data_IF_917258825935
#
_entry.id   IF_917258825935
#
_cell.length_a   1.000
_cell.length_b   1.000
_cell.length_c   1.000
_cell.angle_alpha   90.00
_cell.angle_beta   90.00
_cell.angle_gamma   90.00
#
_symmetry.space_group_name_H-M   'P 1'
#
loop_
_entity.id
_entity.type
_entity.pdbx_description
1 polymer ?
#
# COMPACT_ATOMS: atom_id res chain seq x y z
N UNK A 1 -0.30 -8.87 7.46
CA UNK A 1 0.24 -9.87 6.13
C UNK A 1 1.90 -10.14 6.23
N UNK A 2 2.14 -11.08 7.07
CA UNK A 2 3.67 -11.48 7.38
C UNK A 2 4.50 -11.48 5.70
N UNK A 3 5.67 -11.68 5.33
CA UNK A 3 6.68 -11.61 4.44
C UNK A 3 6.16 -12.92 3.99
N UNK A 4 6.11 -14.04 4.99
CA UNK A 4 6.56 -15.19 4.70
C UNK A 4 5.08 -15.59 3.83
N UNK A 5 3.66 -14.87 4.30
CA UNK A 5 2.71 -15.00 4.06
C UNK A 5 2.39 -14.20 2.43
N UNK A 6 3.15 -12.60 1.84
CA UNK A 6 2.93 -12.43 1.06
C UNK A 6 4.07 -13.52 0.13
N UNK A 7 4.92 -14.04 0.16
CA UNK A 7 5.98 -15.18 -0.67
C UNK A 7 4.80 -16.20 -1.09
N UNK A 8 3.98 -16.62 -0.22
CA UNK A 8 3.32 -17.90 -0.26
C UNK A 8 2.37 -17.49 -1.44
N UNK A 9 1.73 -16.20 -1.25
CA UNK A 9 0.80 -15.69 -1.92
C UNK A 9 0.85 -15.03 -3.57
N UNK A 10 1.96 -14.81 -3.62
CA UNK A 10 3.05 -14.42 -4.91
C UNK A 10 3.00 -16.09 -5.82
N UNK A 11 3.63 -16.79 -5.04
CA UNK A 11 3.57 -18.44 -5.55
C UNK A 11 2.16 -18.76 -5.55
N UNK A 12 1.02 -18.71 -5.18
CA UNK A 12 0.19 -18.86 -5.58
C UNK A 12 -0.84 -18.58 -6.57
N UNK A 13 -0.17 -17.05 -6.74
CA UNK A 13 -1.01 -16.24 -8.31
C UNK A 13 -0.10 -16.87 -9.76
N UNK A 14 1.45 -17.10 -9.48
CA UNK A 14 2.37 -17.57 -10.52
C UNK A 14 2.13 -18.98 -10.92
N UNK A 15 1.28 -19.95 -10.32
CA UNK A 15 0.82 -21.31 -10.29
C UNK A 15 0.58 -21.59 -12.09
N UNK A 16 1.15 -22.38 -12.78
CA UNK A 16 0.81 -22.99 -14.05
C UNK A 16 1.78 -21.35 -15.00
N UNK A 17 2.38 -20.54 -14.51
CA UNK A 17 3.38 -19.64 -14.93
C UNK A 17 4.67 -20.25 -15.15
N UNK A 18 5.22 -21.51 -14.14
CA UNK A 18 6.37 -22.28 -14.26
C UNK A 18 7.43 -21.05 -13.80
N UNK A 19 7.07 -20.22 -13.52
CA UNK A 19 7.89 -19.04 -12.69
C UNK A 19 8.27 -19.48 -11.10
N UNK A 20 9.37 -19.65 -10.90
CA UNK A 20 9.43 -19.77 -9.25
C UNK A 20 10.43 -18.66 -8.44
N UNK A 21 10.07 -17.70 -7.81
CA UNK A 21 10.52 -16.83 -6.56
C UNK A 21 11.69 -17.47 -6.38
N UNK A 22 12.80 -17.56 -6.92
CA UNK A 22 14.14 -18.59 -6.25
C UNK A 22 15.04 -17.44 -5.19
N UNK A 23 15.14 -16.24 -4.43
CA UNK A 23 16.18 -16.02 -4.06
C UNK A 23 15.53 -14.78 -3.31
N UNK A 24 15.83 -14.90 -1.99
CA UNK A 24 15.17 -14.02 -1.03
C UNK A 24 15.77 -12.59 -1.44
N UNK A 25 16.87 -11.78 -1.73
CA UNK A 25 17.26 -10.95 -1.97
C UNK A 25 16.41 -10.57 -3.28
N UNK A 26 16.21 -11.79 -4.68
CA UNK A 26 15.23 -11.03 -5.61
C UNK A 26 13.89 -10.62 -5.20
N UNK A 27 13.59 -11.45 -4.38
CA UNK A 27 12.03 -10.73 -3.61
C UNK A 27 12.08 -9.79 -2.73
N UNK A 28 12.88 -9.24 -1.92
CA UNK A 28 12.73 -8.28 -1.16
C UNK A 28 13.05 -7.17 -2.26
N UNK A 29 14.28 -7.37 -3.40
CA UNK A 29 14.33 -5.93 -4.17
C UNK A 29 13.00 -5.91 -4.94
N UNK A 30 11.98 -6.89 -5.79
CA UNK A 30 10.84 -6.92 -6.12
C UNK A 30 9.69 -5.97 -5.08
N UNK A 31 9.84 -6.86 -3.99
CA UNK A 31 9.11 -6.11 -3.20
C UNK A 31 9.07 -4.50 -2.83
N UNK A 32 10.95 -4.26 -2.81
CA UNK A 32 10.79 -2.36 -2.97
C UNK A 32 10.35 -2.10 -4.18
N UNK A 33 10.10 -2.50 -5.47
CA UNK A 33 9.53 -1.95 -6.36
C UNK A 33 8.02 -1.46 -6.36
N UNK A 34 7.06 -2.50 -5.47
CA UNK A 34 5.83 -2.96 -5.14
C UNK A 34 5.56 -1.57 -3.87
N UNK A 35 6.31 -1.50 -3.40
CA UNK A 35 6.43 -0.52 -2.11
C UNK A 35 6.38 0.80 -2.58
N UNK A 36 7.23 0.93 -3.65
CA UNK A 36 7.66 2.26 -4.29
C UNK A 36 6.18 2.62 -5.04
N UNK A 37 5.78 1.49 -5.67
CA UNK A 37 4.86 2.09 -6.61
C UNK A 37 3.43 2.08 -5.87
N UNK A 38 3.06 1.46 -4.61
CA UNK A 38 1.91 1.80 -4.02
C UNK A 38 2.17 3.00 -3.33
N UNK A 39 3.59 3.30 -2.85
CA UNK A 39 2.86 4.58 -1.81
C UNK A 39 3.48 5.97 -2.81
N UNK A 40 3.56 5.40 -4.16
CA UNK A 40 3.38 6.49 -5.01
C UNK A 40 1.81 6.84 -6.07
N UNK A 41 1.01 5.63 -5.55
CA UNK A 41 -0.48 5.52 -6.34
C UNK A 41 -1.43 5.70 -5.09
N UNK A 42 -0.94 5.02 -4.09
CA UNK A 42 -2.09 4.73 -2.90
C UNK A 42 -2.35 5.83 -1.64
N UNK A 43 -3.23 5.96 -1.30
CA UNK A 43 -3.46 6.84 -0.13
C UNK A 43 -3.26 5.91 1.32
N UNK A 44 -2.42 5.48 1.64
CA UNK A 44 -1.93 4.72 2.64
C UNK A 44 -2.02 5.17 4.06
N UNK A 45 -2.86 4.38 4.66
CA UNK A 45 -3.31 5.11 5.81
C UNK A 45 -2.18 5.30 6.94
N UNK A 46 -1.13 4.02 6.39
CA UNK A 46 -0.01 3.74 7.69
C UNK A 46 0.71 4.36 7.80
N UNK A 47 1.13 4.45 6.19
CA UNK A 47 1.94 5.31 5.42
C UNK A 47 2.26 6.75 5.49
N UNK A 48 1.16 7.47 6.13
CA UNK A 48 0.45 8.71 6.27
C UNK A 48 1.13 9.53 7.47
N UNK A 49 2.40 10.27 7.55
CA UNK A 49 2.70 10.83 8.48
C UNK A 49 2.88 12.20 8.37
N UNK A 50 2.86 13.14 9.59
CA UNK A 50 2.63 14.71 9.55
C UNK A 50 4.29 14.88 10.11
N UNK A 51 5.11 14.62 10.65
CA UNK A 51 6.51 14.47 11.18
C UNK A 51 7.02 13.55 10.95
N UNK A 52 7.86 13.01 10.04
CA UNK A 52 8.37 11.52 9.98
C UNK A 52 10.57 12.11 9.91
N UNK A 53 10.84 11.27 10.34
CA UNK A 53 12.71 11.38 10.00
C UNK A 53 12.70 10.25 9.09
N UNK A 54 11.77 9.48 8.40
CA UNK A 54 12.02 8.38 7.52
C UNK A 54 11.94 9.27 5.73
N UNK A 55 12.51 8.28 5.32
CA UNK A 55 12.60 8.91 3.50
C UNK A 55 10.89 9.17 3.47
N UNK A 56 10.36 10.49 2.62
CA UNK A 56 9.30 10.85 2.35
C UNK A 56 9.16 10.53 0.79
N UNK A 57 8.40 10.35 0.11
CA UNK A 57 8.28 9.72 -1.19
C UNK A 57 7.23 10.80 -2.16
N UNK A 58 6.42 11.48 -1.28
CA UNK A 58 5.36 12.66 -1.88
C UNK A 58 4.36 13.40 -0.79
N UNK A 59 4.02 14.04 -1.08
CA UNK A 59 2.86 14.82 -0.97
C UNK A 59 1.93 14.34 -0.75
N UNK A 60 1.05 13.32 0.45
CA UNK A 60 -0.43 13.23 0.73
C UNK A 60 -1.61 14.27 1.03
N UNK A 61 -2.60 13.75 0.91
CA UNK A 61 -4.03 14.28 1.68
C UNK A 61 -4.04 15.24 2.29
N UNK A 62 -4.01 16.70 2.88
CA UNK A 62 -3.84 18.02 3.51
C UNK A 62 -3.16 17.73 4.05
N UNK A 63 -2.05 18.13 5.36
CA UNK A 63 -1.03 18.67 5.92
C UNK A 63 0.02 16.53 5.68
N UNK A 64 -0.57 15.50 5.18
CA UNK A 64 0.56 14.28 5.40
C UNK A 64 1.17 14.09 4.82
N UNK A 65 2.25 13.88 4.52
CA UNK A 65 3.41 13.18 4.23
C UNK A 65 3.55 11.52 4.02
N UNK A 66 3.28 10.81 2.71
CA UNK A 66 3.67 9.65 3.26
C UNK A 66 4.92 9.28 2.59
N UNK A 67 5.64 8.76 3.51
CA UNK A 67 6.90 7.62 3.95
C UNK A 67 7.17 6.52 3.27
N UNK A 68 7.91 6.34 2.92
CA UNK A 68 8.56 5.07 1.73
C UNK A 68 8.30 3.99 3.30
N UNK A 69 7.85 2.87 2.61
CA UNK A 69 7.76 1.77 3.31
C UNK A 69 8.88 0.97 3.56
N UNK A 70 8.85 0.37 5.25
CA UNK A 70 10.15 -0.23 5.59
C UNK A 70 10.32 -1.77 4.80
N UNK A 71 11.40 -2.26 4.52
CA UNK A 71 11.48 -3.74 4.23
C UNK A 71 11.23 -4.64 5.28
N UNK A 72 10.87 -5.44 5.26
CA UNK A 72 10.77 -7.24 6.09
C UNK A 72 12.19 -7.55 5.76
N UNK A 73 12.46 -7.79 7.34
CA UNK A 73 14.31 -8.19 7.22
C UNK A 73 13.72 -10.14 7.73
N UNK A 74 12.81 -10.28 8.43
CA UNK A 74 12.59 -11.62 8.62
C UNK A 74 11.02 -12.09 7.85
N UNK A 75 11.13 -13.46 7.65
CA UNK A 75 9.64 -14.22 7.60
C UNK A 75 8.55 -13.94 8.43
N UNK A 76 8.47 -13.76 9.56
CA UNK A 76 7.70 -13.67 10.61
C UNK A 76 7.46 -12.18 10.56
N UNK A 77 8.49 -10.88 9.92
CA UNK A 77 7.95 -9.93 10.13
C UNK A 77 6.81 -9.04 9.23
N UNK A 78 5.53 -8.35 9.89
CA UNK A 78 4.87 -7.95 9.36
C UNK A 78 5.06 -7.01 8.14
N UNK A 79 4.41 -6.92 7.06
CA UNK A 79 4.71 -5.77 6.26
C UNK A 79 4.04 -4.26 6.44
N UNK A 80 4.98 -3.29 6.32
CA UNK A 80 4.65 -1.80 6.85
C UNK A 80 3.89 -1.17 5.81
N UNK A 81 2.55 -2.19 5.58
CA UNK A 81 1.96 -1.43 4.77
C UNK A 81 0.47 -1.68 4.84
N UNK A 82 -0.61 -0.78 4.71
CA UNK A 82 -1.76 -1.19 5.22
C UNK A 82 -2.37 -2.81 4.23
N UNK A 83 -3.09 -3.77 5.23
CA UNK A 83 -3.35 -4.91 5.30
C UNK A 83 -4.05 -4.91 3.66
N UNK A 84 -4.99 -4.39 3.33
CA UNK A 84 -5.51 -5.22 2.35
C UNK A 84 -4.41 -4.16 0.69
N UNK A 85 -3.77 -3.47 1.02
CA UNK A 85 -2.31 -2.66 0.22
C UNK A 85 -1.26 -4.64 0.13
N UNK A 86 -1.69 -5.48 0.89
CA UNK A 86 -0.44 -6.34 0.53
C UNK A 86 -1.04 -7.49 -0.52
N UNK A 87 -2.23 -7.39 -0.87
CA UNK A 87 -2.78 -8.21 -2.03
C UNK A 87 -2.33 -7.37 -3.39
N UNK A 88 -1.91 -6.28 -3.32
CA UNK A 88 -2.20 -5.47 -4.56
C UNK A 88 0.06 -5.79 -4.59
N UNK A 89 0.40 -5.51 -3.41
CA UNK A 89 2.30 -5.76 -3.62
C UNK A 89 2.48 -7.40 -4.52
N UNK A 90 1.20 -8.12 -3.52
CA UNK A 90 2.03 -9.25 -3.84
C UNK A 90 1.10 -9.69 -5.71
N UNK A 91 0.16 -8.98 -6.45
CA UNK A 91 -0.03 -8.90 -7.85
C UNK A 91 0.72 -7.89 -8.71
N UNK A 92 1.63 -7.17 -8.00
CA UNK A 92 3.23 -6.27 -8.77
C UNK A 92 3.86 -7.24 -8.91
N UNK A 93 4.49 -7.79 -7.81
CA UNK A 93 5.42 -8.62 -8.00
C UNK A 93 5.36 -9.93 -8.75
N UNK A 94 4.00 -10.83 -8.91
CA UNK A 94 3.08 -11.41 -10.01
C UNK A 94 3.97 -10.92 -11.20
N UNK A 95 3.30 -9.92 -11.30
CA UNK A 95 3.84 -9.38 -12.91
C UNK A 95 4.98 -8.99 -13.35
N UNK A 96 5.76 -8.80 -11.87
CA UNK A 96 7.30 -8.55 -12.54
C UNK A 96 8.09 -9.84 -12.38
N UNK A 97 7.74 -11.12 -12.35
CA UNK A 97 8.33 -12.22 -12.36
C UNK A 97 7.28 -13.07 -13.54
N UNK A 98 5.86 -13.00 -13.74
CA UNK A 98 5.08 -13.73 -14.88
C UNK A 98 5.80 -13.93 -16.22
N UNK A 99 5.09 -14.48 -17.28
CA UNK A 99 5.91 -14.49 -18.60
C UNK A 99 4.57 -14.06 -19.45
N UNK A 100 3.83 -14.90 -19.37
CA UNK A 100 2.10 -14.41 -20.10
C UNK A 100 1.48 -13.55 -19.40
N UNK A 101 1.37 -12.85 -17.93
CA UNK A 101 -0.09 -12.90 -17.50
C UNK A 101 0.19 -11.60 -17.08
N UNK A 102 1.24 -11.02 -17.20
CA UNK A 102 1.95 -9.55 -16.56
C UNK A 102 0.46 -8.63 -16.48
N UNK A 103 0.04 -8.60 -18.03
CA UNK A 103 -1.31 -7.28 -17.66
C UNK A 103 -2.18 -7.61 -16.45
N UNK A 104 -3.11 -8.83 -17.16
CA UNK A 104 -3.78 -9.26 -15.64
C UNK A 104 -3.26 -8.94 -14.23
N UNK A 105 -2.08 -9.37 -13.65
CA UNK A 105 -1.58 -9.04 -12.65
C UNK A 105 -1.63 -7.82 -12.02
N UNK A 106 -1.10 -7.04 -13.18
CA UNK A 106 -0.81 -4.96 -13.36
C UNK A 106 -2.37 -4.83 -12.93
N UNK A 107 -3.22 -5.48 -13.79
CA UNK A 107 -4.78 -4.49 -13.71
C UNK A 107 -5.54 -5.09 -12.52
N UNK A 108 -4.96 -5.97 -11.82
CA UNK A 108 -5.44 -6.78 -10.46
C UNK A 108 -5.17 -5.60 -9.46
N UNK A 109 -3.77 -5.47 -9.75
CA UNK A 109 -3.27 -4.42 -8.55
C UNK A 109 -3.67 -2.99 -8.76
N UNK A 110 -3.67 -2.54 -9.99
CA UNK A 110 -4.38 -1.41 -10.21
C UNK A 110 -5.95 -1.06 -9.34
N UNK A 111 -6.68 -1.71 -9.86
CA UNK A 111 -7.90 -2.07 -9.74
C UNK A 111 -8.06 -2.34 -7.90
N UNK A 112 -6.79 -2.80 -7.10
CA UNK A 112 -6.90 -3.17 -5.72
C UNK A 112 -6.30 -1.47 -5.25
N UNK A 113 -6.06 -0.75 -6.05
CA UNK A 113 -5.57 0.87 -5.67
C UNK A 113 -6.44 1.73 -5.79
N UNK A 114 -7.47 1.53 -6.25
CA UNK A 114 -8.67 2.54 -6.83
C UNK A 114 -9.75 1.98 -5.81
N UNK A 115 -9.68 0.50 -5.83
CA UNK A 115 -10.95 0.81 -4.51
C UNK A 115 -10.19 0.97 -2.94
N UNK A 116 -8.98 0.89 -2.96
CA UNK A 116 -8.45 0.71 -1.50
C UNK A 116 -8.62 2.72 -1.15
N UNK A 117 -8.18 3.36 -2.37
CA UNK A 117 -8.19 4.51 -2.48
C UNK A 117 -9.33 5.37 -1.98
N UNK A 118 -10.47 4.53 -2.61
CA UNK A 118 -12.04 5.22 -2.99
C UNK A 118 -12.43 5.25 -1.24
N UNK A 119 -12.00 4.01 -0.76
CA UNK A 119 -12.14 3.95 1.08
C UNK A 119 -11.72 4.73 1.75
N UNK A 120 -10.00 4.97 1.64
CA UNK A 120 -10.08 5.86 2.19
C UNK A 120 -10.39 7.60 1.83
N UNK A 121 -10.68 7.85 0.87
CA UNK A 121 -11.17 9.33 0.61
C UNK A 121 -13.13 9.26 1.55
N UNK A 122 -13.38 7.94 1.48
CA UNK A 122 -15.02 8.10 2.48
C UNK A 122 -14.48 8.57 3.65
N UNK A 123 -13.71 7.26 4.13
CA UNK A 123 -13.17 7.86 5.77
C UNK A 123 -12.83 9.11 5.78
N UNK A 124 -11.73 9.58 5.08
CA UNK A 124 -11.36 11.68 5.14
C UNK A 124 -12.66 11.99 5.38
N UNK A 125 -13.37 11.91 4.06
CA UNK A 125 -14.84 12.55 4.55
C UNK A 125 -15.43 12.47 5.40
N UNK A 126 -15.81 11.43 5.94
CA UNK A 126 -16.34 11.44 7.30
C UNK A 126 -16.15 11.94 8.59
N UNK A 127 -14.26 11.78 8.76
CA UNK A 127 -13.76 12.55 9.78
C UNK A 127 -13.87 14.19 9.48
N UNK A 128 -13.85 14.62 8.11
CA UNK A 128 -13.71 16.67 8.19
C UNK A 128 -15.43 16.70 8.83
N UNK A 129 -16.47 16.24 8.45
CA UNK A 129 -17.70 16.25 8.58
C UNK A 129 -18.03 15.78 10.48
N UNK A 130 -17.54 15.18 10.59
CA UNK A 130 -17.22 14.96 11.99
C UNK A 130 -17.34 16.00 12.96
N UNK A 131 -14.98 16.96 12.42
CA UNK A 131 -14.98 17.89 12.98
C UNK A 131 -15.67 18.88 12.69
N UNK A 132 -16.63 19.30 11.47
CA UNK A 132 -17.56 20.21 11.22
C UNK A 132 -18.58 20.47 12.33
N UNK A 133 -19.17 18.62 12.62
CA UNK A 133 -20.48 18.56 13.31
C UNK A 133 -20.22 19.56 14.81
N UNK A 134 -18.85 18.93 15.24
CA UNK A 134 -18.49 19.32 17.00
C UNK A 134 -18.09 20.60 16.98
N UNK A 135 -17.55 21.16 15.73
CA UNK A 135 -17.39 22.87 15.95
C UNK A 135 -18.59 23.39 15.84
N UNK A 136 -19.59 23.25 15.23
CA UNK A 136 -20.98 23.48 15.65
C UNK A 136 -21.64 23.45 16.78
N UNK A 137 -21.59 22.52 17.15
CA UNK A 137 -22.53 22.08 18.77
C UNK A 137 -21.46 22.82 20.07
N UNK A 138 -20.29 22.88 19.46
CA UNK A 138 -19.25 23.41 20.47
C UNK A 138 -19.13 24.97 20.75
N UNK A 139 -19.64 25.23 19.35
CA UNK A 139 -19.28 26.89 19.47
C UNK A 139 -18.03 27.16 18.63
N UNK A 140 -17.16 26.26 18.11
CA UNK A 140 -15.74 26.61 17.22
C UNK A 140 -15.94 27.81 16.67
N UNK A 141 -15.06 28.55 16.32
CA UNK A 141 -15.01 29.39 14.83
C UNK A 141 -13.75 28.66 14.16
N UNK A 142 -14.51 28.43 12.64
CA UNK A 142 -14.46 28.36 11.74
C UNK A 142 -13.06 29.18 10.99
N UNK A 143 -11.58 29.23 11.79
CA UNK A 143 -10.53 29.80 11.15
C UNK A 143 -10.19 29.04 9.78
N UNK A 144 -10.89 29.26 8.73
CA UNK A 144 -10.02 28.62 7.33
C UNK A 144 -10.08 29.89 6.25
#
# INVERSE_FOLDING_TARGET
>A
MTYSGLKSLVTGLLIGDNVIPKDDAVMKSLLSYAFDMIANKAEALRLMTINSTEEIIRLGPGEYLVRKPNLPELDTDELDIDHELCFVAARYIAAMLSKEKIKIHQDYGDDGILRYNGKVYQILEKVEIEKKMLCENEGCTNEY
#
